data_IF_795438918540
#
_entry.id   IF_795438918540
#
_cell.length_a   1.000
_cell.length_b   1.000
_cell.length_c   1.000
_cell.angle_alpha   90.00
_cell.angle_beta   90.00
_cell.angle_gamma   90.00
#
_symmetry.space_group_name_H-M   'P 1'
#
loop_
_entity.id
_entity.type
_entity.pdbx_description
1 polymer ?
#
# COMPACT_ATOMS: atom_id res chain seq x y z
N UNK A 1 -21.21 11.32 -1.74
CA UNK A 1 -20.64 9.54 -1.70
C UNK A 1 -19.35 9.38 -1.77
N UNK A 2 -18.79 10.64 -2.41
CA UNK A 2 -17.11 10.71 -3.04
C UNK A 2 -16.00 10.75 -1.44
N UNK A 3 -17.11 11.85 -0.61
CA UNK A 3 -16.33 12.27 0.13
C UNK A 3 -16.31 11.12 1.53
N UNK A 4 -17.10 10.36 1.73
CA UNK A 4 -17.02 8.90 2.07
C UNK A 4 -15.91 8.56 2.04
N UNK A 5 -15.98 7.59 0.77
CA UNK A 5 -14.86 7.15 0.97
C UNK A 5 -13.34 7.54 0.59
N UNK A 6 -12.77 8.44 0.09
CA UNK A 6 -11.96 9.59 0.56
C UNK A 6 -11.51 9.47 1.99
N UNK A 7 -12.37 9.76 3.26
CA UNK A 7 -12.03 10.14 4.44
C UNK A 7 -11.96 8.60 5.01
N UNK A 8 -12.61 7.59 4.60
CA UNK A 8 -12.23 6.17 5.22
C UNK A 8 -10.86 6.05 4.55
N UNK A 9 -10.35 6.02 3.04
CA UNK A 9 -9.46 5.48 2.74
C UNK A 9 -7.99 6.48 3.63
N UNK A 10 -8.28 7.74 4.14
CA UNK A 10 -7.47 8.86 4.94
C UNK A 10 -7.19 7.97 6.28
N UNK A 11 -8.44 7.81 6.76
CA UNK A 11 -8.36 6.86 8.09
C UNK A 11 -7.81 5.42 8.42
N UNK A 12 -8.05 4.72 7.33
CA UNK A 12 -7.31 3.65 7.10
C UNK A 12 -5.49 3.76 7.07
N UNK A 13 -5.19 4.92 5.89
CA UNK A 13 -3.89 5.70 5.94
C UNK A 13 -3.06 5.66 7.22
N UNK A 14 -3.62 6.26 8.19
CA UNK A 14 -3.72 6.69 9.51
C UNK A 14 -3.49 5.66 10.42
N UNK A 15 -4.47 4.99 10.26
CA UNK A 15 -4.35 3.52 11.24
C UNK A 15 -3.50 2.47 11.00
N UNK A 16 -2.55 2.42 9.41
CA UNK A 16 -1.31 2.21 9.29
C UNK A 16 0.13 2.76 9.44
N UNK A 17 0.16 3.92 9.91
CA UNK A 17 1.38 4.80 10.03
C UNK A 17 2.87 4.26 10.40
N UNK A 18 2.39 3.12 11.23
CA UNK A 18 2.98 2.35 12.15
C UNK A 18 3.63 0.90 11.59
N UNK A 19 2.41 0.42 10.65
CA UNK A 19 3.03 -1.05 10.12
C UNK A 19 4.40 -0.78 9.90
N UNK A 20 4.87 -2.27 10.13
CA UNK A 20 6.06 -3.06 9.47
C UNK A 20 5.64 -3.36 7.94
N UNK A 21 6.61 -3.55 7.46
CA UNK A 21 6.54 -4.22 6.01
C UNK A 21 6.11 -5.48 5.84
N UNK A 22 6.35 -6.01 6.81
CA UNK A 22 5.68 -7.66 7.06
C UNK A 22 4.02 -7.46 6.98
N UNK A 23 3.78 -6.98 8.36
CA UNK A 23 2.34 -6.57 8.42
C UNK A 23 1.53 -6.35 7.46
N UNK A 24 2.13 -4.96 6.55
CA UNK A 24 1.68 -4.44 4.94
C UNK A 24 1.38 -5.82 4.09
N UNK A 25 2.20 -6.11 3.95
CA UNK A 25 2.61 -7.79 2.98
C UNK A 25 1.32 -8.63 3.43
N UNK A 26 1.20 -9.03 4.89
CA UNK A 26 -0.05 -9.79 5.31
C UNK A 26 -1.21 -9.53 4.93
N UNK A 27 -1.71 -7.64 5.15
CA UNK A 27 -2.62 -7.77 4.93
C UNK A 27 -3.00 -7.24 2.76
N UNK A 28 -1.79 -7.42 2.20
CA UNK A 28 -1.67 -7.39 0.54
C UNK A 28 -2.07 -8.88 0.51
N UNK A 29 -1.54 -9.89 0.93
CA UNK A 29 -1.95 -10.96 1.07
C UNK A 29 -3.47 -11.82 0.76
N UNK A 30 -3.98 -11.36 2.38
CA UNK A 30 -5.31 -11.80 2.35
C UNK A 30 -6.44 -11.31 1.88
N UNK A 31 -7.04 -12.13 0.59
CA UNK A 31 -8.18 -11.81 0.56
C UNK A 31 -9.27 -11.48 0.89
N UNK A 32 -9.28 -11.55 2.11
CA UNK A 32 -10.56 -11.61 3.19
C UNK A 32 -10.78 -9.87 3.31
N UNK A 33 -9.80 -9.30 2.93
CA UNK A 33 -9.62 -7.81 3.55
C UNK A 33 -10.49 -7.02 1.87
N UNK A 34 -11.16 -5.96 2.73
CA UNK A 34 -11.79 -5.15 1.66
C UNK A 34 -10.68 -4.83 0.67
N UNK A 35 -11.07 -3.99 -0.60
CA UNK A 35 -10.16 -3.43 -1.50
C UNK A 35 -9.61 -2.32 -1.17
N UNK A 36 -10.08 -1.44 -0.50
CA UNK A 36 -9.76 -0.16 -0.03
C UNK A 36 -8.93 -0.26 1.04
N UNK A 37 -9.32 -1.33 2.41
CA UNK A 37 -7.60 -1.22 3.04
C UNK A 37 -6.50 -2.20 1.98
N UNK A 38 -6.63 -2.79 1.25
CA UNK A 38 -5.53 -3.42 0.78
C UNK A 38 -5.03 -2.15 -0.41
N UNK A 39 -5.60 -1.17 -1.15
CA UNK A 39 -4.88 -0.24 -1.55
C UNK A 39 -4.81 0.42 -0.78
N UNK A 40 -4.78 0.84 0.46
CA UNK A 40 -4.13 1.26 2.01
C UNK A 40 -2.84 0.91 1.64
N UNK A 41 -2.78 -0.48 2.39
CA UNK A 41 -1.32 -0.85 2.62
C UNK A 41 -0.57 -1.18 1.44
N UNK A 42 -0.96 -1.41 0.19
CA UNK A 42 -0.26 -1.17 -0.55
C UNK A 42 0.41 0.79 -0.68
N UNK A 43 -0.17 1.95 -0.95
CA UNK A 43 0.06 2.67 -0.43
C UNK A 43 1.34 2.90 0.41
N UNK A 44 1.20 2.37 1.41
CA UNK A 44 2.52 2.17 2.61
C UNK A 44 3.83 1.68 2.26
N UNK A 45 3.29 0.33 1.75
CA UNK A 45 4.28 -0.62 0.61
C UNK A 45 4.83 -0.13 0.03
N UNK A 46 4.48 1.09 -1.07
CA UNK A 46 5.20 2.03 -2.16
C UNK A 46 6.24 2.92 -1.22
N UNK A 47 5.31 3.84 0.09
CA UNK A 47 6.27 4.77 0.32
C UNK A 47 7.29 4.37 1.21
N UNK A 48 7.45 3.17 2.15
CA UNK A 48 8.30 2.49 2.84
C UNK A 48 9.49 1.52 1.38
N UNK A 49 9.24 1.17 0.51
CA UNK A 49 10.19 0.92 -0.27
C UNK A 49 11.18 1.51 -0.72
N UNK A 50 12.32 0.69 -1.04
CA UNK A 50 13.64 0.96 -0.54
C UNK A 50 14.22 1.97 -1.74
N UNK A 51 15.16 2.32 -2.19
CA UNK A 51 15.66 2.89 -3.69
C UNK A 51 16.05 1.61 -4.77
N UNK A 52 16.60 1.20 -4.22
CA UNK A 52 17.24 -0.38 -4.82
C UNK A 52 15.64 -1.24 -5.55
N UNK A 53 14.49 -0.71 -4.82
CA UNK A 53 13.46 -1.28 -5.57
C UNK A 53 12.31 -0.49 -6.89
N UNK A 54 12.38 0.87 -6.23
CA UNK A 54 11.93 1.51 -6.45
C UNK A 54 12.62 2.79 -7.93
N UNK A 55 14.03 2.44 -8.04
CA UNK A 55 15.17 3.10 -9.00
C UNK A 55 14.48 4.56 -9.66
N UNK A 56 14.13 5.29 -8.13
CA UNK A 56 13.92 6.83 -7.91
C UNK A 56 12.11 7.05 -9.33
N UNK A 57 11.67 6.11 -9.37
CA UNK A 57 10.86 6.40 -10.27
C UNK A 57 9.20 6.88 -10.01
N UNK A 58 8.54 7.14 -11.21
CA UNK A 58 7.51 7.88 -10.97
C UNK A 58 6.75 7.03 -10.28
N UNK A 59 5.66 7.35 -9.45
CA UNK A 59 4.29 6.79 -8.79
C UNK A 59 3.95 5.39 -9.46
N UNK A 60 3.38 5.70 -10.68
CA UNK A 60 2.81 4.68 -11.42
C UNK A 60 3.56 3.54 -11.44
N UNK A 61 5.47 3.66 -11.72
CA UNK A 61 6.12 2.97 -12.03
C UNK A 61 7.06 2.09 -10.57
N UNK A 62 6.92 2.81 -9.89
CA UNK A 62 6.96 2.23 -8.45
C UNK A 62 5.94 1.70 -7.76
N UNK A 63 4.62 1.70 -8.18
CA UNK A 63 3.65 0.58 -7.78
C UNK A 63 3.78 -0.48 -8.67
N UNK A 64 4.73 -0.88 -9.85
CA UNK A 64 4.87 -1.56 -10.61
C UNK A 64 5.62 -2.38 -10.06
N UNK A 65 7.14 -2.14 -9.58
CA UNK A 65 8.52 -2.46 -9.37
C UNK A 65 7.73 -2.99 -7.73
N UNK A 66 7.16 -2.25 -6.83
CA UNK A 66 6.98 -2.95 -5.53
C UNK A 66 5.56 -4.34 -5.61
N UNK A 67 4.98 -4.30 -6.56
CA UNK A 67 4.05 -5.20 -7.02
C UNK A 67 4.73 -6.39 -7.41
N UNK A 68 6.05 -6.38 -8.11
CA UNK A 68 6.80 -7.19 -8.98
C UNK A 68 8.04 -7.94 -7.32
N UNK A 69 8.30 -6.97 -6.58
CA UNK A 69 9.31 -7.66 -5.83
C UNK A 69 8.46 -8.04 -4.44
N UNK A 70 7.15 -7.65 -4.06
CA UNK A 70 7.12 -8.36 -2.89
C UNK A 70 6.21 -9.57 -3.64
N UNK A 71 5.13 -9.61 -4.55
CA UNK A 71 4.74 -10.52 -5.26
C UNK A 71 3.24 -10.53 -4.59
N UNK A 72 2.62 -9.47 -4.91
CA UNK A 72 1.62 -8.40 -4.60
C UNK A 72 0.45 -8.01 -5.46
#
# INVERSE_FOLDING_TARGET
MLTHRCNRFVVLLTGMRHYTTEQLLAVMQERRYPPLLRAAALRWLIHWAPLEVTKGAPYLQRRRYVRQHYHV
#
